data_IF_293507352243
#
_entry.id   IF_293507352243
#
_cell.length_a   1.000
_cell.length_b   1.000
_cell.length_c   1.000
_cell.angle_alpha   90.00
_cell.angle_beta   90.00
_cell.angle_gamma   90.00
#
_symmetry.space_group_name_H-M   'P 1'
#
loop_
_entity.id
_entity.type
_entity.pdbx_description
1 polymer ?
#
# COMPACT_ATOMS: atom_id res chain seq x y z
N UNK A 1 34.03 15.50 -63.97
CA UNK A 1 33.02 15.80 -63.07
C UNK A 1 31.89 14.49 -62.51
N UNK A 2 31.88 13.51 -62.68
CA UNK A 2 31.36 12.54 -62.27
C UNK A 2 31.29 12.43 -60.64
N UNK A 3 32.39 12.25 -59.72
CA UNK A 3 33.00 12.09 -58.55
C UNK A 3 31.81 13.45 -57.53
N UNK A 4 31.58 13.98 -58.28
CA UNK A 4 30.73 15.29 -57.40
C UNK A 4 29.24 15.18 -57.51
N UNK A 5 28.77 14.34 -58.01
CA UNK A 5 27.57 13.88 -58.63
C UNK A 5 27.06 12.65 -57.44
N UNK A 6 28.24 11.73 -57.21
CA UNK A 6 28.27 10.72 -56.39
C UNK A 6 28.14 10.83 -54.80
N UNK A 7 29.20 11.64 -54.94
CA UNK A 7 29.28 12.60 -53.47
C UNK A 7 27.81 13.41 -52.82
N UNK A 8 26.99 14.09 -53.32
CA UNK A 8 26.05 15.21 -53.60
C UNK A 8 24.55 13.47 -53.23
N UNK A 9 24.80 12.84 -54.32
CA UNK A 9 23.19 11.55 -53.62
C UNK A 9 24.03 11.07 -52.73
N UNK A 10 24.81 10.61 -52.33
CA UNK A 10 25.46 9.67 -50.77
C UNK A 10 24.98 11.14 -49.58
N UNK A 11 25.40 11.95 -49.77
CA UNK A 11 24.66 12.90 -48.50
C UNK A 11 23.29 13.32 -48.38
N UNK A 12 22.54 13.44 -49.85
CA UNK A 12 21.09 13.08 -49.81
C UNK A 12 20.66 12.03 -49.29
N UNK A 13 21.12 10.82 -49.50
CA UNK A 13 20.40 9.34 -48.45
C UNK A 13 20.65 9.04 -47.32
N UNK A 14 21.74 9.96 -46.49
CA UNK A 14 22.62 9.86 -45.60
C UNK A 14 21.58 10.98 -44.61
N UNK A 15 21.05 12.09 -45.08
CA UNK A 15 20.24 13.01 -44.83
C UNK A 15 18.65 12.28 -45.06
N UNK A 16 18.19 11.47 -45.87
CA UNK A 16 16.84 10.85 -45.42
C UNK A 16 16.66 9.95 -44.71
N UNK A 17 17.83 9.39 -44.55
CA UNK A 17 18.44 7.80 -43.52
C UNK A 17 17.92 8.13 -41.72
N UNK A 18 18.88 9.53 -41.95
CA UNK A 18 18.73 10.14 -40.18
C UNK A 18 17.28 10.78 -40.30
N UNK A 19 16.39 11.03 -41.28
CA UNK A 19 15.27 11.91 -41.02
C UNK A 19 14.29 10.66 -40.83
N UNK A 20 14.71 9.61 -41.11
CA UNK A 20 13.70 8.54 -41.20
C UNK A 20 13.79 7.78 -40.03
N UNK A 21 15.28 7.81 -39.32
CA UNK A 21 15.22 7.21 -38.38
C UNK A 21 15.08 7.83 -36.88
N UNK A 22 15.03 9.41 -37.37
CA UNK A 22 14.53 9.95 -35.80
C UNK A 22 13.04 9.98 -35.72
N UNK A 23 12.04 9.58 -37.00
CA UNK A 23 10.46 9.47 -37.14
C UNK A 23 10.66 8.65 -36.24
N UNK A 24 11.15 7.45 -36.76
CA UNK A 24 10.76 5.66 -35.81
C UNK A 24 11.23 6.14 -34.27
N UNK A 25 12.28 6.82 -34.07
CA UNK A 25 12.93 7.17 -32.66
C UNK A 25 11.96 8.02 -31.77
N UNK A 26 11.12 8.58 -32.96
CA UNK A 26 10.04 9.69 -31.91
C UNK A 26 9.04 8.93 -31.84
N UNK A 27 8.74 8.23 -32.30
CA UNK A 27 7.69 6.94 -32.35
C UNK A 27 7.56 6.10 -31.38
N UNK A 28 8.61 5.43 -31.09
CA UNK A 28 8.93 4.82 -30.62
C UNK A 28 9.18 5.06 -28.77
N UNK A 29 9.59 6.35 -28.62
CA UNK A 29 9.82 7.17 -27.36
C UNK A 29 8.31 7.42 -27.33
N UNK A 30 7.10 7.80 -27.73
CA UNK A 30 6.03 8.53 -27.61
C UNK A 30 5.33 7.18 -27.25
N UNK A 31 5.26 5.65 -27.99
CA UNK A 31 4.63 4.64 -27.52
C UNK A 31 4.85 4.00 -26.16
N UNK A 32 6.40 4.24 -26.41
CA UNK A 32 6.80 3.54 -24.59
C UNK A 32 6.22 4.60 -23.74
N UNK A 33 6.48 5.94 -23.46
CA UNK A 33 5.86 6.85 -23.09
C UNK A 33 4.02 6.52 -22.12
N UNK A 34 3.81 6.16 -23.61
CA UNK A 34 2.02 6.21 -23.53
C UNK A 34 1.53 4.86 -22.79
N UNK A 35 2.48 4.14 -23.14
CA UNK A 35 2.34 2.34 -22.33
C UNK A 35 3.01 2.19 -20.70
N UNK A 36 3.59 2.89 -20.85
CA UNK A 36 4.18 3.02 -19.24
C UNK A 36 2.93 4.06 -17.91
N UNK A 37 2.58 5.42 -19.00
CA UNK A 37 1.48 6.13 -18.00
C UNK A 37 0.35 5.15 -17.70
N UNK A 38 0.28 4.08 -19.17
CA UNK A 38 -1.07 3.20 -18.74
C UNK A 38 -0.86 2.78 -18.08
N UNK A 39 0.27 1.66 -17.79
CA UNK A 39 1.08 0.81 -16.87
C UNK A 39 0.23 1.55 -15.43
N UNK A 40 0.94 2.56 -14.98
CA UNK A 40 0.63 3.60 -13.84
C UNK A 40 -0.39 3.67 -13.70
N UNK A 41 -1.67 4.03 -14.72
CA UNK A 41 -2.66 4.75 -14.05
C UNK A 41 -3.43 3.23 -13.69
N UNK A 42 -3.26 1.89 -14.20
CA UNK A 42 -3.83 0.48 -13.89
C UNK A 42 -3.16 0.35 -12.39
N UNK A 43 -1.87 0.45 -12.12
CA UNK A 43 -1.48 0.36 -10.87
C UNK A 43 -2.14 1.23 -10.01
N UNK A 44 -2.20 2.49 -9.79
CA UNK A 44 -3.27 3.59 -8.96
C UNK A 44 -4.45 3.07 -9.29
N UNK A 45 -5.39 2.72 -9.80
CA UNK A 45 -6.04 2.21 -9.85
C UNK A 45 -6.91 1.18 -8.64
N UNK A 46 -6.16 -0.05 -9.15
CA UNK A 46 -5.68 -1.34 -8.70
C UNK A 46 -5.29 -0.47 -7.04
N UNK A 47 -4.39 0.02 -6.63
CA UNK A 47 -4.50 0.59 -5.45
C UNK A 47 -5.40 1.49 -4.54
N UNK A 48 -6.44 2.25 -5.48
CA UNK A 48 -7.33 2.71 -4.65
C UNK A 48 -8.35 1.67 -4.71
N UNK A 49 -8.60 0.93 -5.27
CA UNK A 49 -9.40 -0.44 -5.49
C UNK A 49 -8.58 -1.11 -4.07
N UNK A 50 -7.29 -1.39 -3.75
CA UNK A 50 -7.42 -2.10 -2.89
C UNK A 50 -7.11 -1.23 -1.32
N UNK A 51 -6.95 0.29 -1.97
CA UNK A 51 -7.23 0.89 -0.43
C UNK A 51 -8.55 0.91 -0.12
N UNK A 52 -9.81 1.07 -0.99
CA UNK A 52 -11.32 1.10 -0.63
C UNK A 52 -11.78 -0.66 -0.11
N UNK A 53 -10.98 -1.33 -0.46
CA UNK A 53 -11.26 -2.72 0.18
C UNK A 53 -10.32 -3.73 1.47
N UNK A 54 -9.39 -2.42 1.68
CA UNK A 54 -8.14 -2.72 2.18
C UNK A 54 -8.39 -1.79 3.39
N UNK A 55 -9.30 -2.87 4.41
CA UNK A 55 -8.72 -2.75 5.86
C UNK A 55 -8.19 -1.45 6.88
N UNK A 56 -7.69 -0.79 6.44
CA UNK A 56 -7.50 0.24 6.94
C UNK A 56 -8.60 2.01 7.44
N UNK A 57 -9.19 2.01 6.47
CA UNK A 57 -10.21 3.03 6.42
C UNK A 57 -11.50 2.76 7.28
N UNK A 58 -11.64 0.94 7.79
CA UNK A 58 -12.30 0.97 8.50
C UNK A 58 -12.11 1.28 9.95
N UNK A 59 -10.29 1.00 10.24
CA UNK A 59 -9.49 1.61 11.48
C UNK A 59 -9.47 2.86 11.40
N UNK A 60 -9.53 3.76 10.89
CA UNK A 60 -9.42 5.37 10.45
C UNK A 60 -11.10 5.61 11.17
N UNK A 61 -12.33 4.85 11.11
CA UNK A 61 -13.33 5.24 11.30
C UNK A 61 -14.18 4.30 12.70
N UNK A 62 -13.14 4.36 13.85
CA UNK A 62 -13.17 3.92 14.97
C UNK A 62 -13.54 2.46 15.18
N UNK A 63 -13.37 1.43 14.44
CA UNK A 63 -13.50 0.02 14.30
C UNK A 63 -12.22 -0.60 14.88
N UNK A 64 -12.60 -1.63 15.16
CA UNK A 64 -11.15 -2.87 15.53
C UNK A 64 -11.42 -4.09 15.03
N UNK A 65 -9.93 -4.46 14.87
CA UNK A 65 -10.05 -5.43 14.03
C UNK A 65 -9.49 -6.95 14.97
N UNK A 66 -10.29 -8.18 14.84
CA UNK A 66 -9.65 -9.14 15.46
C UNK A 66 -8.51 -9.95 14.86
N UNK A 67 -7.87 -10.24 15.15
CA UNK A 67 -6.58 -11.54 14.62
C UNK A 67 -5.95 -12.39 15.43
N UNK A 68 -5.26 -13.48 14.97
CA UNK A 68 -5.15 -14.63 15.62
C UNK A 68 -3.27 -14.74 14.63
N UNK A 69 -2.80 -14.15 15.36
CA UNK A 69 -1.31 -14.30 14.37
C UNK A 69 -1.26 -13.30 12.95
N UNK A 70 -0.71 -14.25 12.07
CA UNK A 70 -0.89 -13.04 10.61
C UNK A 70 -2.88 -13.26 10.16
N UNK A 71 -3.55 -14.33 10.81
CA UNK A 71 -5.02 -14.24 10.15
C UNK A 71 -6.03 -13.51 10.67
N UNK A 72 -6.78 -13.18 9.73
CA UNK A 72 -8.09 -12.25 10.16
C UNK A 72 -9.14 -12.66 11.19
N UNK A 73 -9.47 -12.96 12.11
CA UNK A 73 -11.10 -13.32 12.30
C UNK A 73 -12.26 -12.41 12.43
N UNK A 74 -12.99 -12.97 11.44
CA UNK A 74 -14.38 -12.30 10.81
C UNK A 74 -15.22 -13.02 11.67
N UNK A 75 -15.16 -13.86 12.72
CA UNK A 75 -16.60 -14.98 13.49
C UNK A 75 -15.90 -14.76 14.76
N UNK A 76 -16.91 -14.47 15.84
CA UNK A 76 -16.93 -14.45 17.45
C UNK A 76 -16.63 -16.21 17.36
N UNK A 77 -17.18 -17.27 17.23
CA UNK A 77 -16.47 -18.77 17.04
C UNK A 77 -15.14 -19.22 17.01
N UNK A 78 -14.58 -18.60 16.01
CA UNK A 78 -12.89 -18.48 15.84
C UNK A 78 -12.32 -17.98 16.33
N UNK A 79 -12.75 -17.06 16.74
CA UNK A 79 -11.70 -16.04 17.86
C UNK A 79 -12.26 -16.88 19.54
N UNK A 80 -12.82 -17.18 20.07
CA UNK A 80 -13.22 -17.83 20.87
C UNK A 80 -12.41 -19.59 21.05
N UNK A 81 -11.96 -19.82 19.67
CA UNK A 81 -11.21 -21.25 19.53
C UNK A 81 -9.61 -20.53 19.23
N UNK A 82 -9.41 -19.48 18.73
CA UNK A 82 -8.13 -18.90 18.74
C UNK A 82 -7.14 -19.01 20.35
N UNK A 83 -6.16 -20.12 19.89
CA UNK A 83 -4.96 -19.60 21.33
C UNK A 83 -4.22 -18.59 21.51
N UNK A 84 -4.60 -17.29 20.73
CA UNK A 84 -4.28 -15.99 20.72
C UNK A 84 -4.86 -15.09 19.74
N UNK A 85 -5.21 -14.04 20.54
CA UNK A 85 -5.91 -12.87 19.62
C UNK A 85 -5.23 -11.03 19.97
N UNK A 86 -5.27 -10.92 19.16
CA UNK A 86 -4.59 -9.61 18.90
C UNK A 86 -5.57 -8.85 18.24
N UNK A 87 -5.66 -7.25 19.11
CA UNK A 87 -6.79 -6.57 18.52
C UNK A 87 -6.03 -5.47 17.53
N UNK A 88 -6.18 -4.85 16.35
CA UNK A 88 -5.78 -3.92 15.76
C UNK A 88 -6.06 -2.95 15.93
N UNK A 89 -5.67 -1.58 16.16
CA UNK A 89 -6.33 -0.44 16.08
C UNK A 89 -5.43 0.30 15.54
N UNK A 90 -6.22 1.35 14.75
CA UNK A 90 -5.18 2.89 13.77
C UNK A 90 -3.83 2.90 14.45
N UNK A 91 -3.64 2.83 15.78
CA UNK A 91 -2.53 3.58 16.50
C UNK A 91 -1.71 2.73 17.24
N UNK A 92 -2.29 1.19 17.23
CA UNK A 92 -0.95 0.07 17.62
C UNK A 92 -2.11 -1.11 17.82
N UNK A 93 -1.24 -2.27 18.29
CA UNK A 93 -1.78 -3.55 19.03
C UNK A 93 -2.17 -3.78 19.91
N UNK A 94 -3.19 -4.41 20.25
CA UNK A 94 -3.23 -5.05 21.67
C UNK A 94 -3.30 -6.48 22.19
N UNK A 95 -2.46 -7.12 22.51
CA UNK A 95 -2.53 -8.85 22.86
C UNK A 95 -3.71 -9.01 23.61
N UNK A 96 -4.59 -9.87 23.43
CA UNK A 96 -5.75 -10.59 24.43
C UNK A 96 -5.17 -11.81 24.71
N UNK A 97 -4.54 -11.66 25.85
CA UNK A 97 -4.13 -12.87 26.61
C UNK A 97 -5.34 -14.03 26.48
N UNK A 98 -5.01 -15.13 26.52
CA UNK A 98 -6.18 -15.87 25.63
C UNK A 98 -7.23 -16.19 27.30
N UNK A 99 -8.48 -16.45 27.07
CA UNK A 99 -9.88 -16.93 27.41
C UNK A 99 -10.36 -18.34 28.36
N UNK A 100 -9.24 -18.69 28.57
CA UNK A 100 -8.34 -19.93 28.93
C UNK A 100 -8.29 -19.75 30.62
N UNK A 101 -9.16 -18.94 31.38
CA UNK A 101 -9.37 -19.03 33.11
C UNK A 101 -9.78 -17.67 33.40
N UNK A 102 -10.78 -17.98 34.06
CA UNK A 102 -10.97 -16.97 35.18
C UNK A 102 -11.32 -15.28 34.55
N UNK A 103 -12.41 -14.51 34.86
CA UNK A 103 -12.45 -13.50 34.82
C UNK A 103 -12.30 -13.11 36.38
N UNK A 104 -11.06 -12.38 36.46
CA UNK A 104 -10.73 -11.47 37.79
C UNK A 104 -11.22 -10.14 37.41
N UNK A 105 -12.16 -10.30 38.15
CA UNK A 105 -12.97 -8.71 38.31
C UNK A 105 -11.54 -7.81 38.93
N UNK A 106 -11.68 -6.63 38.46
CA UNK A 106 -10.52 -5.06 38.73
C UNK A 106 -11.53 -5.08 39.79
N UNK A 107 -10.93 -5.46 40.63
CA UNK A 107 -11.06 -4.48 42.44
C UNK A 107 -10.28 -3.22 42.24
N UNK A 108 -11.13 -2.47 42.92
CA UNK A 108 -10.48 -1.13 42.93
C UNK A 108 -9.09 -0.52 43.23
N UNK A 109 -8.34 -0.08 42.31
CA UNK A 109 -7.09 0.21 43.01
C UNK A 109 -6.63 1.21 43.46
N UNK A 110 -6.49 1.03 44.94
CA UNK A 110 -6.78 2.61 46.21
C UNK A 110 -5.59 3.73 45.37
N UNK A 111 -6.40 4.52 44.82
CA UNK A 111 -5.64 5.94 45.36
C UNK A 111 -5.54 6.52 46.62
N UNK A 112 -4.37 6.84 46.66
CA UNK A 112 -3.59 6.89 48.26
C UNK A 112 -4.07 8.53 47.72
N UNK A 113 -4.92 8.76 49.47
CA UNK A 113 -4.76 10.69 49.93
C UNK A 113 -3.96 10.69 51.06
N UNK A 114 -3.29 9.96 51.70
CA UNK A 114 -2.71 10.67 53.19
C UNK A 114 -2.50 11.94 52.69
N UNK A 115 -3.40 12.96 53.30
CA UNK A 115 -3.04 13.98 54.20
C UNK A 115 -4.17 15.12 54.34
N UNK A 116 -4.81 15.23 55.29
CA UNK A 116 -4.90 16.08 56.34
C UNK A 116 -4.68 15.98 58.03
N UNK A 117 -3.84 16.09 58.75
CA UNK A 117 -4.37 16.56 59.95
C UNK A 117 -5.40 17.58 60.53
N UNK A 118 -5.90 18.04 61.66
CA UNK A 118 -6.09 19.35 62.53
C UNK A 118 -7.61 19.65 62.26
N UNK A 119 -8.01 19.77 63.20
CA UNK A 119 -8.45 19.88 64.53
C UNK A 119 -9.81 19.73 65.61
#
# INVERSE_FOLDING_TARGET
MVARLRVRQAETRIRRARGDLEQVSTRMAKATKARLARLAGRLQALDRTRSSLGYKATLARGYAIIRSGKSVLTRAEEARRARSLEIEFQDGRIRVAGTTGASRKPGPSRARTDRNKQS
#
